data_IF_363266565462
#
_entry.id   IF_363266565462
#
_cell.length_a   1.000
_cell.length_b   1.000
_cell.length_c   1.000
_cell.angle_alpha   90.00
_cell.angle_beta   90.00
_cell.angle_gamma   90.00
#
_symmetry.space_group_name_H-M   'P 1'
#
loop_
_entity.id
_entity.type
_entity.pdbx_description
1 polymer ?
#
# COMPACT_ATOMS: atom_id res chain seq x y z
N UNK A 1 28.64 -78.92 -13.60
CA UNK A 1 28.25 -77.94 -14.20
C UNK A 1 27.18 -76.84 -13.74
N UNK A 2 27.38 -75.48 -13.23
CA UNK A 2 26.45 -74.63 -13.58
C UNK A 2 27.08 -73.11 -12.80
N UNK A 3 27.50 -71.88 -13.90
CA UNK A 3 27.80 -70.77 -13.70
C UNK A 3 26.64 -70.06 -13.01
N UNK A 4 26.95 -69.03 -12.05
CA UNK A 4 25.98 -67.87 -12.64
C UNK A 4 27.27 -66.56 -11.48
N UNK A 5 28.09 -65.98 -11.34
CA UNK A 5 27.84 -64.43 -12.58
C UNK A 5 27.49 -63.37 -11.22
N UNK A 6 28.13 -62.65 -10.93
CA UNK A 6 27.90 -61.59 -9.89
C UNK A 6 27.37 -60.54 -10.58
N UNK A 7 26.80 -59.37 -10.30
CA UNK A 7 26.05 -58.22 -10.96
C UNK A 7 26.40 -57.22 -10.17
N UNK A 8 27.31 -56.19 -10.40
CA UNK A 8 27.46 -54.82 -9.84
C UNK A 8 26.46 -54.31 -9.74
N UNK A 9 25.70 -53.34 -8.59
CA UNK A 9 24.69 -52.75 -8.26
C UNK A 9 25.12 -51.01 -9.03
N UNK A 10 24.36 -50.66 -10.69
CA UNK A 10 24.75 -49.36 -10.30
C UNK A 10 23.87 -48.38 -9.31
N UNK A 11 24.36 -47.92 -8.56
CA UNK A 11 23.87 -46.80 -7.58
C UNK A 11 22.82 -45.67 -8.76
N UNK A 12 21.48 -45.70 -8.89
CA UNK A 12 20.99 -44.69 -9.62
C UNK A 12 20.61 -43.45 -8.98
N UNK A 13 21.04 -42.21 -9.61
CA UNK A 13 21.16 -41.08 -9.13
C UNK A 13 19.78 -40.21 -9.60
N UNK A 14 18.36 -41.03 -9.43
CA UNK A 14 16.96 -40.59 -9.45
C UNK A 14 16.43 -40.02 -8.40
N UNK A 15 17.02 -39.57 -7.55
CA UNK A 15 16.65 -38.95 -5.87
C UNK A 15 16.41 -37.72 -5.94
N UNK A 16 17.09 -37.06 -6.21
CA UNK A 16 17.39 -35.65 -6.32
C UNK A 16 16.46 -34.41 -7.02
N UNK A 17 15.32 -34.97 -7.64
CA UNK A 17 14.88 -34.10 -8.46
C UNK A 17 13.44 -33.46 -7.75
N UNK A 18 12.79 -33.81 -7.02
CA UNK A 18 11.68 -33.30 -6.08
C UNK A 18 11.77 -32.65 -5.41
N UNK A 19 12.50 -32.55 -4.65
CA UNK A 19 12.81 -31.46 -3.72
C UNK A 19 13.12 -30.23 -4.34
N UNK A 20 13.84 -29.53 -5.07
CA UNK A 20 13.90 -28.48 -6.03
C UNK A 20 12.61 -27.83 -6.21
N UNK A 21 11.79 -28.99 -6.67
CA UNK A 21 10.27 -28.20 -7.06
C UNK A 21 9.66 -27.65 -5.74
N UNK A 22 9.43 -28.50 -4.76
CA UNK A 22 8.80 -27.98 -3.61
C UNK A 22 9.43 -26.55 -2.83
N UNK A 23 10.63 -26.37 -2.74
CA UNK A 23 11.28 -25.04 -2.34
C UNK A 23 10.80 -23.65 -3.11
N UNK A 24 10.84 -24.44 -4.85
CA UNK A 24 10.18 -22.84 -5.50
C UNK A 24 8.93 -22.35 -5.32
N UNK A 25 8.07 -23.53 -5.29
CA UNK A 25 6.16 -23.68 -5.18
C UNK A 25 6.50 -22.78 -3.53
N UNK A 26 7.13 -23.38 -2.87
CA UNK A 26 7.05 -22.60 -0.82
C UNK A 26 7.44 -21.18 -1.11
N UNK A 27 8.53 -20.99 -2.02
CA UNK A 27 8.84 -19.06 -1.78
C UNK A 27 7.93 -18.27 -3.08
N UNK A 28 7.38 -19.08 -4.07
CA UNK A 28 6.30 -18.17 -4.40
C UNK A 28 4.84 -17.95 -3.81
N UNK A 29 4.10 -19.36 -3.21
CA UNK A 29 3.19 -19.08 -1.96
C UNK A 29 3.49 -17.43 -0.94
N UNK A 30 4.75 -17.85 -0.11
CA UNK A 30 5.06 -17.24 0.38
C UNK A 30 5.52 -15.45 -0.14
N UNK A 31 5.77 -15.20 -1.07
CA UNK A 31 5.55 -14.21 -1.78
C UNK A 31 4.37 -13.71 -1.54
N UNK A 32 3.63 -14.52 -1.88
CA UNK A 32 1.87 -13.88 -2.21
C UNK A 32 1.14 -13.57 -1.08
N UNK A 33 1.54 -13.65 0.37
CA UNK A 33 1.24 -13.18 1.42
C UNK A 33 2.06 -12.41 2.21
N UNK A 34 2.67 -11.33 1.93
CA UNK A 34 3.24 -10.44 2.34
C UNK A 34 2.27 -8.94 2.17
N UNK A 35 2.27 -8.50 3.79
CA UNK A 35 1.29 -7.70 3.65
C UNK A 35 1.67 -6.16 3.05
N UNK A 36 2.95 -5.85 3.12
CA UNK A 36 3.72 -4.90 2.13
C UNK A 36 3.91 -4.85 1.25
N UNK A 37 3.15 -6.08 0.42
CA UNK A 37 3.51 -5.77 -0.83
C UNK A 37 1.90 -5.54 -1.64
N UNK A 38 1.18 -5.89 -0.77
CA UNK A 38 -0.69 -5.98 -0.60
C UNK A 38 -0.90 -4.17 -0.51
N UNK A 39 -0.56 -3.56 0.59
CA UNK A 39 -0.66 -2.19 0.71
C UNK A 39 0.54 -1.26 -0.35
N UNK A 40 1.38 -1.66 -1.13
CA UNK A 40 1.73 -1.31 -2.04
C UNK A 40 1.11 -1.27 -3.09
N UNK A 41 0.23 -2.02 -3.89
CA UNK A 41 0.30 -1.85 -4.57
C UNK A 41 -1.60 -1.18 -4.68
N UNK A 42 -2.04 -1.31 -2.86
CA UNK A 42 -3.81 -0.63 -3.17
C UNK A 42 -2.89 1.29 -2.68
N UNK A 43 -1.80 1.42 -2.60
CA UNK A 43 -0.96 2.84 -2.84
C UNK A 43 -0.59 3.38 -3.96
N UNK A 44 -0.80 2.36 -4.94
CA UNK A 44 -0.51 2.55 -6.08
C UNK A 44 -1.63 2.77 -7.23
N UNK A 45 -3.16 2.26 -6.85
CA UNK A 45 -3.85 2.14 -7.09
C UNK A 45 -4.58 3.90 -7.09
N UNK A 46 -4.39 3.90 -5.61
CA UNK A 46 -4.57 5.65 -5.56
C UNK A 46 -4.00 6.69 -6.08
N UNK A 47 -2.29 6.17 -6.28
CA UNK A 47 -1.93 6.97 -7.11
C UNK A 47 -2.15 7.28 -8.57
N UNK A 48 -2.44 6.19 -9.21
CA UNK A 48 -3.02 6.29 -10.42
C UNK A 48 -4.39 6.72 -11.33
N UNK A 49 -5.21 6.43 -9.85
CA UNK A 49 -6.70 6.65 -10.32
C UNK A 49 -7.32 7.69 -9.16
N UNK A 50 -6.56 7.90 -7.41
CA UNK A 50 -7.20 8.60 -6.64
C UNK A 50 -8.11 8.14 -5.77
N UNK A 51 -9.08 8.58 -4.65
CA UNK A 51 -9.54 8.00 -3.75
C UNK A 51 -11.25 8.38 -4.30
N UNK A 52 -11.99 7.68 -4.92
CA UNK A 52 -13.67 7.96 -5.09
C UNK A 52 -14.36 7.79 -3.16
N UNK A 53 -15.16 9.06 -3.22
CA UNK A 53 -16.08 8.99 -2.44
C UNK A 53 -17.16 9.51 -2.65
N UNK A 54 -18.68 8.51 -2.07
CA UNK A 54 -19.83 8.70 -2.71
C UNK A 54 -20.94 10.09 -2.14
N UNK A 55 -20.14 10.93 -0.95
CA UNK A 55 -20.53 11.81 -0.93
C UNK A 55 -19.55 13.35 -1.42
N UNK A 56 -19.93 14.00 -2.45
CA UNK A 56 -19.32 15.12 -2.67
C UNK A 56 -18.77 16.13 -1.32
N UNK A 57 -17.38 15.93 -1.44
CA UNK A 57 -16.64 16.83 -0.39
C UNK A 57 -16.34 18.44 -0.82
N UNK A 58 -16.46 19.14 -0.78
CA UNK A 58 -16.60 20.76 -1.54
C UNK A 58 -16.60 20.46 -3.14
N UNK A 59 -17.33 19.90 -3.72
CA UNK A 59 -17.45 20.06 -5.36
C UNK A 59 -16.96 18.35 -5.56
N UNK A 60 -15.73 17.92 -4.48
CA UNK A 60 -15.07 16.52 -5.19
C UNK A 60 -15.37 15.64 -4.93
N UNK A 61 -15.45 14.40 -5.72
CA UNK A 61 -16.08 13.30 -5.89
C UNK A 61 -14.86 12.14 -5.93
N UNK A 62 -13.88 12.67 -6.24
CA UNK A 62 -12.49 11.56 -6.21
C UNK A 62 -11.13 12.21 -5.78
N UNK A 63 -10.66 12.14 -4.96
CA UNK A 63 -9.13 13.34 -4.36
C UNK A 63 -8.18 12.02 -4.91
N UNK A 64 -7.30 12.86 -5.26
CA UNK A 64 -5.92 12.54 -5.71
C UNK A 64 -4.29 12.91 -4.97
N UNK A 65 -3.56 12.01 -4.79
CA UNK A 65 -2.34 12.40 -4.32
C UNK A 65 -1.77 13.82 -4.93
N UNK A 66 -1.34 14.75 -4.25
CA UNK A 66 -0.61 15.62 -4.87
C UNK A 66 1.09 15.17 -5.80
N UNK A 67 1.04 15.57 -7.06
CA UNK A 67 2.22 15.56 -7.53
C UNK A 67 3.43 16.03 -6.96
N UNK A 68 3.76 17.07 -6.15
CA UNK A 68 5.07 17.13 -5.53
C UNK A 68 6.04 16.09 -4.92
N UNK A 69 4.90 15.08 -4.53
CA UNK A 69 5.97 14.03 -3.93
C UNK A 69 5.65 12.74 -5.46
N UNK A 70 7.11 12.14 -5.16
CA UNK A 70 7.06 10.89 -5.99
C UNK A 70 6.05 9.91 -5.50
N UNK A 71 5.20 9.27 -5.99
CA UNK A 71 4.86 7.50 -5.72
C UNK A 71 6.14 7.23 -4.07
N UNK A 72 6.94 6.87 -4.93
CA UNK A 72 7.92 6.41 -3.43
C UNK A 72 7.60 6.99 -2.27
N UNK A 73 7.70 8.20 -2.16
CA UNK A 73 7.53 9.17 -1.13
C UNK A 73 5.63 8.90 -0.56
N UNK A 74 4.95 9.01 -1.36
CA UNK A 74 3.73 8.48 -0.75
C UNK A 74 3.12 7.16 -0.44
N UNK A 75 3.99 6.07 -0.67
CA UNK A 75 3.96 4.85 -0.39
C UNK A 75 4.71 5.13 0.97
N UNK A 76 5.71 5.40 1.16
CA UNK A 76 6.12 5.38 2.27
C UNK A 76 5.98 6.09 3.55
N UNK A 77 5.02 7.08 3.13
CA UNK A 77 4.35 8.13 4.29
C UNK A 77 2.63 7.16 5.08
N UNK A 78 2.36 6.81 3.56
CA UNK A 78 1.69 6.27 3.88
C UNK A 78 1.58 4.95 4.96
N UNK A 79 2.94 3.84 4.67
CA UNK A 79 3.23 2.91 5.25
C UNK A 79 3.76 2.99 6.43
N UNK A 80 4.92 4.07 6.84
CA UNK A 80 5.60 5.00 8.02
C UNK A 80 4.59 5.50 8.83
N UNK A 81 3.56 6.10 8.43
CA UNK A 81 2.35 6.79 9.14
C UNK A 81 1.30 6.04 9.64
N UNK A 82 0.84 4.77 9.43
CA UNK A 82 0.10 3.76 9.56
C UNK A 82 -1.79 4.28 8.73
N UNK A 83 -1.38 5.19 7.54
CA UNK A 83 -2.31 5.14 6.93
C UNK A 83 -2.54 4.32 5.46
N UNK A 84 -3.73 3.96 5.47
CA UNK A 84 -4.47 3.06 4.59
C UNK A 84 -5.51 3.78 3.39
N UNK A 85 -5.84 3.14 2.62
CA UNK A 85 -6.81 3.93 1.52
C UNK A 85 -7.93 4.20 2.21
N UNK A 86 -8.20 3.01 2.56
CA UNK A 86 -9.43 2.91 3.37
C UNK A 86 -9.97 3.99 4.80
N UNK A 87 -8.73 3.74 5.44
CA UNK A 87 -8.61 5.13 6.52
C UNK A 87 -8.82 6.36 6.02
N UNK A 88 -8.38 6.68 4.99
CA UNK A 88 -8.01 8.27 4.42
C UNK A 88 -9.56 8.16 3.54
N UNK A 89 -10.20 7.15 2.94
CA UNK A 89 -11.98 7.60 2.55
C UNK A 89 -12.73 7.65 3.66
N UNK A 90 -12.74 7.03 4.87
CA UNK A 90 -13.63 7.39 5.70
C UNK A 90 -13.55 8.81 6.31
N UNK A 91 -12.07 9.38 6.29
CA UNK A 91 -11.35 10.76 6.89
C UNK A 91 -12.31 11.58 5.87
N UNK A 92 -12.19 11.37 4.58
CA UNK A 92 -13.48 11.78 3.45
C UNK A 92 -14.41 12.22 3.83
N UNK A 93 -15.04 11.34 4.10
CA UNK A 93 -16.32 10.94 4.04
C UNK A 93 -17.03 11.74 5.41
N UNK A 94 -16.84 10.96 6.69
CA UNK A 94 -16.74 11.47 8.02
C UNK A 94 -16.19 12.34 9.10
N UNK A 95 -15.08 12.32 8.32
CA UNK A 95 -14.11 12.89 9.88
C UNK A 95 -13.88 14.85 9.73
N UNK A 96 -14.09 14.89 10.94
CA UNK A 96 -14.26 16.26 11.43
C UNK A 96 -13.51 17.53 10.73
N UNK A 97 -13.73 18.63 9.87
CA UNK A 97 -13.17 19.44 8.92
C UNK A 97 -13.00 20.69 9.92
N UNK A 98 -11.99 21.09 9.72
CA UNK A 98 -11.21 22.64 9.46
C UNK A 98 -10.59 23.33 8.41
N UNK A 99 -11.24 24.49 8.47
CA UNK A 99 -10.50 25.36 7.11
C UNK A 99 -9.07 25.85 7.98
N UNK A 100 -7.98 26.39 6.52
CA UNK A 100 -7.27 26.98 7.60
C UNK A 100 -6.03 27.36 5.67
N UNK A 101 -5.82 28.47 5.84
CA UNK A 101 -5.10 29.32 4.70
C UNK A 101 -3.76 29.40 5.28
N UNK A 102 -3.20 28.58 4.01
CA UNK A 102 -1.45 27.84 4.07
C UNK A 102 -0.66 29.41 3.95
N UNK A 103 0.82 29.39 4.22
CA UNK A 103 1.21 30.66 4.12
C UNK A 103 1.51 31.21 2.65
N UNK A 104 1.27 30.30 1.67
CA UNK A 104 1.15 30.90 0.16
C UNK A 104 -0.26 31.50 0.00
N UNK A 105 -1.31 31.04 0.36
CA UNK A 105 -2.56 32.13 0.42
C UNK A 105 -3.93 30.88 -0.03
N UNK A 106 -3.26 29.41 -0.09
CA UNK A 106 -4.14 28.60 -0.48
C UNK A 106 -5.37 28.39 0.49
N UNK A 107 -6.37 28.21 0.14
CA UNK A 107 -7.35 27.67 1.07
C UNK A 107 -7.68 26.31 0.90
N UNK A 108 -6.96 25.89 2.65
CA UNK A 108 -7.43 24.23 2.53
C UNK A 108 -8.30 23.77 3.69
N UNK A 109 -7.73 22.35 3.83
CA UNK A 109 -9.05 21.64 4.72
C UNK A 109 -7.99 20.49 5.59
N UNK A 110 -7.99 20.77 6.54
CA UNK A 110 -7.44 19.93 7.50
C UNK A 110 -8.56 18.89 7.90
N UNK A 111 -9.11 17.43 7.91
CA UNK A 111 -9.64 16.89 7.96
C UNK A 111 -9.20 15.51 8.75
N UNK A 112 -10.02 15.03 9.93
CA UNK A 112 -9.45 14.26 11.33
C UNK A 112 -10.14 13.52 11.14
N UNK A 113 -9.54 12.13 11.94
CA UNK A 113 -10.51 11.34 12.24
C UNK A 113 -10.20 11.12 13.68
N UNK A 114 -10.83 10.12 14.28
CA UNK A 114 -10.96 9.88 15.76
C UNK A 114 -9.98 9.89 16.73
N UNK A 115 -8.67 9.70 16.06
CA UNK A 115 -7.65 9.58 16.70
C UNK A 115 -6.62 11.25 16.58
N UNK A 116 -7.36 11.61 15.98
CA UNK A 116 -6.66 12.68 15.64
C UNK A 116 -5.69 13.33 14.37
N UNK A 117 -5.26 11.91 13.74
CA UNK A 117 -4.67 12.04 12.51
C UNK A 117 -5.61 12.61 11.60
N UNK A 118 -3.91 13.46 11.00
CA UNK A 118 -5.17 14.18 9.75
C UNK A 118 -4.51 14.42 8.62
N UNK A 119 -5.38 14.51 7.63
CA UNK A 119 -5.07 14.84 6.30
C UNK A 119 -5.08 16.50 5.66
N UNK A 120 -4.35 16.87 4.93
CA UNK A 120 -4.40 18.55 3.72
C UNK A 120 -4.46 18.15 2.99
N UNK A 121 -6.02 18.28 2.74
CA UNK A 121 -6.97 18.57 0.67
C UNK A 121 -6.72 19.89 0.62
N UNK A 122 -6.75 20.10 -0.79
CA UNK A 122 -7.37 21.32 -1.58
C UNK A 122 -8.39 20.73 -2.37
N UNK A 123 -9.53 21.43 -1.38
CA UNK A 123 -10.95 21.33 -2.22
C UNK A 123 -10.96 21.87 -3.79
N UNK A 124 -10.30 22.65 -4.00
CA UNK A 124 -10.69 23.58 -5.51
C UNK A 124 -9.81 22.23 -6.19
N UNK A 125 -9.09 21.74 -6.25
CA UNK A 125 -7.96 20.58 -7.16
C UNK A 125 -8.49 19.35 -6.97
N UNK A 126 -8.85 19.33 -5.60
CA UNK A 126 -9.35 17.72 -4.99
C UNK A 126 -8.50 16.75 -5.30
N UNK A 127 -7.05 17.62 -4.28
CA UNK A 127 -5.75 16.58 -4.40
C UNK A 127 -5.46 16.44 -2.52
N UNK A 128 -4.96 15.37 -2.14
CA UNK A 128 -4.65 14.83 -0.83
C UNK A 128 -2.65 15.74 -1.16
N UNK A 129 -2.87 16.59 -0.02
CA UNK A 129 -1.31 17.19 0.13
C UNK A 129 -0.86 16.62 0.94
N UNK A 130 -1.32 16.33 2.18
CA UNK A 130 -0.63 15.72 3.21
C UNK A 130 -1.32 14.71 4.09
N UNK A 131 -0.69 13.51 4.69
CA UNK A 131 -1.25 12.47 5.65
C UNK A 131 -0.48 12.32 6.68
N UNK A 132 -1.18 12.61 7.54
CA UNK A 132 -0.09 13.23 9.05
C UNK A 132 -0.79 12.82 10.47
N UNK A 133 0.24 11.96 11.04
CA UNK A 133 -0.26 11.22 12.68
C UNK A 133 -1.07 12.82 13.49
N UNK A 134 -1.50 12.30 14.73
CA UNK A 134 -1.73 13.26 15.57
C UNK A 134 -0.43 13.71 16.30
N UNK A 135 0.91 12.89 15.93
CA UNK A 135 2.29 13.33 17.04
C UNK A 135 2.90 13.68 15.74
N UNK A 136 2.39 14.74 14.52
CA UNK A 136 3.15 15.18 13.76
C UNK A 136 3.19 16.66 14.43
N UNK A 137 3.97 17.25 14.76
CA UNK A 137 4.15 18.32 15.46
C UNK A 137 4.50 19.44 14.30
N UNK A 138 4.24 20.46 14.35
CA UNK A 138 4.11 21.21 13.75
C UNK A 138 5.80 22.19 13.57
#
# INVERSE_FOLDING_TARGET
>A
MHLTHSIPRKISLAWFFPILLMVIAGFWLAKSNNPDDDLSAEIQIVIDDGIEISIPLNGCTNFKLKDFKSARRWKKQFRDRGFDTNKIRDMLQNGRQESFVDWKGHHLLRIFDSDGNYIVVDPLTCEIWQVAPNTFLY
#
